data_IF_282796513660
#
_entry.id   IF_282796513660
#
_cell.length_a   1.000
_cell.length_b   1.000
_cell.length_c   1.000
_cell.angle_alpha   90.00
_cell.angle_beta   90.00
_cell.angle_gamma   90.00
#
_symmetry.space_group_name_H-M   'P 1'
#
loop_
_entity.id
_entity.type
_entity.pdbx_description
1 polymer ?
#
# COMPACT_ATOMS: atom_id res chain seq x y z
N UNK A 1 22.69 -27.53 -15.59
CA UNK A 1 21.64 -27.12 -15.37
C UNK A 1 20.81 -25.89 -14.84
N UNK A 2 19.67 -25.44 -15.17
CA UNK A 2 18.23 -26.21 -15.08
C UNK A 2 17.60 -25.86 -16.66
N UNK A 3 16.79 -27.23 -16.76
CA UNK A 3 15.79 -26.71 -17.97
C UNK A 3 14.15 -26.73 -17.34
N UNK A 4 13.38 -26.35 -17.61
CA UNK A 4 12.45 -26.40 -17.08
C UNK A 4 11.05 -25.40 -17.65
N UNK A 5 10.91 -24.84 -18.54
CA UNK A 5 9.47 -24.11 -18.80
C UNK A 5 8.43 -25.35 -19.18
N UNK A 6 6.85 -24.76 -18.21
CA UNK A 6 5.80 -25.71 -18.42
C UNK A 6 4.72 -24.50 -19.16
N UNK A 7 4.11 -24.96 -20.10
CA UNK A 7 3.14 -24.41 -20.39
C UNK A 7 2.28 -24.47 -19.54
N UNK A 8 2.03 -23.25 -18.41
CA UNK A 8 1.38 -23.13 -17.42
C UNK A 8 1.49 -21.37 -17.34
N UNK A 9 0.52 -20.63 -16.62
CA UNK A 9 0.82 -19.76 -15.99
C UNK A 9 1.60 -19.16 -15.00
N UNK A 10 3.13 -19.07 -15.05
CA UNK A 10 3.87 -18.99 -14.15
C UNK A 10 3.30 -18.86 -12.85
N UNK A 11 3.75 -18.73 -11.94
CA UNK A 11 2.97 -18.79 -10.35
C UNK A 11 3.27 -17.32 -10.33
N UNK A 12 4.26 -16.67 -10.56
CA UNK A 12 5.16 -15.58 -10.19
C UNK A 12 4.04 -14.62 -11.18
N UNK A 13 3.29 -14.80 -12.49
CA UNK A 13 2.64 -14.10 -13.20
C UNK A 13 0.86 -13.94 -12.44
N UNK A 14 0.73 -15.52 -12.10
CA UNK A 14 -0.49 -15.30 -11.36
C UNK A 14 -0.43 -14.18 -9.91
N UNK A 15 0.55 -15.01 -9.16
CA UNK A 15 1.08 -13.71 -8.03
C UNK A 15 0.72 -12.50 -8.07
N UNK A 16 1.42 -12.16 -9.41
CA UNK A 16 1.45 -10.06 -9.54
C UNK A 16 0.31 -10.13 -10.20
N UNK A 17 -0.55 -10.88 -10.71
CA UNK A 17 -1.70 -10.35 -11.09
C UNK A 17 -2.98 -10.32 -10.00
N UNK A 18 -2.69 -11.53 -8.99
CA UNK A 18 -3.41 -11.02 -7.69
C UNK A 18 -3.06 -9.78 -6.81
N UNK A 19 -1.79 -9.78 -6.94
CA UNK A 19 -1.22 -8.90 -5.83
C UNK A 19 -1.37 -7.18 -6.32
N UNK A 20 -1.71 -7.34 -7.62
CA UNK A 20 -1.49 -6.04 -8.76
C UNK A 20 -3.19 -5.46 -8.79
N UNK A 21 -4.39 -6.40 -8.36
CA UNK A 21 -5.25 -6.28 -8.59
C UNK A 21 -6.09 -4.96 -8.93
N UNK A 22 -6.82 -4.92 -10.23
CA UNK A 22 -7.19 -4.61 -10.58
C UNK A 22 -8.05 -2.46 -10.15
N UNK A 23 -7.30 -2.37 -9.10
CA UNK A 23 -7.78 -1.26 -8.52
C UNK A 23 -6.29 -0.67 -7.78
N UNK A 24 -5.99 0.54 -8.24
CA UNK A 24 -4.67 1.51 -7.90
C UNK A 24 -4.73 2.04 -6.28
N UNK A 25 -5.58 1.39 -5.51
CA UNK A 25 -6.13 2.15 -4.24
C UNK A 25 -5.64 1.93 -3.47
N UNK A 26 -4.59 2.81 -2.06
CA UNK A 26 -4.09 2.32 -1.11
C UNK A 26 -4.34 1.35 -0.07
N UNK A 27 -3.51 0.68 -0.07
CA UNK A 27 -3.85 -0.73 0.84
C UNK A 27 -3.48 -0.68 2.52
N UNK A 28 -4.03 -1.02 3.39
CA UNK A 28 -3.70 -0.81 4.73
C UNK A 28 -3.12 -2.17 5.08
N UNK A 29 -2.45 -1.82 5.82
CA UNK A 29 -1.85 -3.31 6.50
C UNK A 29 -2.06 -3.82 7.70
N UNK A 30 -1.73 -4.94 7.84
CA UNK A 30 -2.41 -5.54 9.10
C UNK A 30 -2.09 -4.56 10.64
N UNK A 31 -0.54 -4.13 10.60
CA UNK A 31 0.05 -3.46 11.50
C UNK A 31 -0.90 -2.14 11.94
N UNK A 32 -0.70 -1.38 10.83
CA UNK A 32 -1.49 -0.09 10.49
C UNK A 32 -3.21 0.04 11.10
N UNK A 33 -3.61 -1.06 10.01
CA UNK A 33 -5.05 -1.12 10.82
C UNK A 33 -5.34 -1.50 12.05
N UNK A 34 -3.88 -2.56 13.10
CA UNK A 34 -4.30 -2.75 14.53
C UNK A 34 -4.24 -1.18 15.05
N UNK A 35 -3.33 -1.04 14.75
CA UNK A 35 -2.54 0.65 15.35
C UNK A 35 -3.56 1.44 15.29
N UNK A 36 -4.73 1.78 14.11
CA UNK A 36 -5.43 2.83 14.10
C UNK A 36 -6.68 2.22 15.09
N UNK A 37 -7.11 0.86 15.03
CA UNK A 37 -8.23 0.49 15.82
C UNK A 37 -8.12 0.81 17.31
N UNK A 38 -6.68 0.81 17.93
CA UNK A 38 -6.19 0.74 19.34
C UNK A 38 -6.53 2.52 19.57
N UNK A 39 -5.94 3.23 18.24
CA UNK A 39 -6.39 4.64 18.97
C UNK A 39 -7.61 5.02 18.45
N UNK A 40 -8.69 4.37 18.16
CA UNK A 40 -9.84 4.69 17.98
C UNK A 40 -9.95 5.64 16.63
N UNK A 41 -9.11 5.52 15.19
CA UNK A 41 -9.03 6.16 14.41
C UNK A 41 -9.72 5.16 13.45
N UNK A 42 -10.67 6.18 12.67
CA UNK A 42 -11.55 5.98 11.55
C UNK A 42 -11.47 6.64 10.72
N UNK A 43 -10.80 6.10 9.15
CA UNK A 43 -10.66 6.82 8.16
C UNK A 43 -11.66 7.29 7.52
N UNK A 44 -12.00 8.38 7.30
CA UNK A 44 -13.18 8.35 6.35
C UNK A 44 -13.25 7.92 4.72
N UNK A 45 -14.24 8.17 3.97
CA UNK A 45 -13.61 7.76 2.29
C UNK A 45 -12.99 9.19 1.92
N UNK A 46 -13.25 10.28 2.64
CA UNK A 46 -12.42 11.62 2.29
C UNK A 46 -11.05 11.47 2.88
N UNK A 47 -10.47 10.89 3.86
CA UNK A 47 -9.20 10.47 3.87
C UNK A 47 -8.35 9.51 3.34
N UNK A 48 -9.29 8.42 3.09
CA UNK A 48 -8.61 7.32 1.80
C UNK A 48 -7.99 7.92 0.46
N UNK A 49 -9.07 9.28 -0.13
CA UNK A 49 -8.59 9.68 -0.68
C UNK A 49 -7.58 10.66 -0.82
N UNK A 50 -7.49 11.26 0.15
CA UNK A 50 -6.06 12.23 0.47
C UNK A 50 -5.33 11.24 0.60
N UNK A 51 -5.40 10.53 1.14
CA UNK A 51 -3.41 9.23 0.99
C UNK A 51 -3.71 8.94 -0.33
N UNK A 52 -4.28 8.32 -0.90
CA UNK A 52 -4.23 7.94 -2.42
C UNK A 52 -3.62 8.81 -3.45
N UNK A 53 -4.18 9.84 -2.95
CA UNK A 53 -3.72 11.54 -4.08
C UNK A 53 -1.74 11.74 -3.49
N UNK A 54 -1.51 11.84 -1.87
CA UNK A 54 -0.35 11.74 -1.70
C UNK A 54 0.41 10.78 -2.46
N UNK A 55 0.09 9.55 -1.92
CA UNK A 55 0.76 8.13 -2.72
C UNK A 55 1.08 8.25 -4.46
N UNK A 56 0.28 8.85 -4.83
CA UNK A 56 0.32 9.14 -6.43
C UNK A 56 1.17 10.01 -6.64
N UNK A 57 1.54 11.00 -6.14
CA UNK A 57 2.40 12.67 -6.13
C UNK A 57 3.68 11.75 -6.00
N UNK A 58 3.70 10.71 -4.68
CA UNK A 58 5.01 10.38 -4.33
C UNK A 58 5.41 9.70 -4.97
N UNK A 59 4.91 8.86 -5.72
CA UNK A 59 4.91 7.48 -6.68
C UNK A 59 5.56 8.24 -7.69
N UNK A 60 4.74 9.47 -8.62
CA UNK A 60 5.56 10.47 -9.46
C UNK A 60 7.08 10.77 -9.50
N UNK A 61 7.36 11.36 -8.41
CA UNK A 61 8.70 11.70 -7.62
C UNK A 61 9.58 10.27 -7.38
N UNK A 62 9.41 9.26 -7.44
CA UNK A 62 9.94 7.91 -7.71
C UNK A 62 10.35 7.46 -6.20
N UNK A 63 9.50 8.42 -5.16
CA UNK A 63 10.00 7.42 -3.78
C UNK A 63 9.45 6.41 -3.67
N UNK A 64 10.15 5.80 -2.76
CA UNK A 64 9.99 3.99 -2.08
C UNK A 64 9.17 4.13 -1.23
N UNK A 65 9.60 4.77 -0.15
CA UNK A 65 9.27 5.09 1.12
C UNK A 65 9.06 5.88 1.53
N UNK A 66 7.87 6.31 2.34
CA UNK A 66 8.04 7.87 2.65
C UNK A 66 6.61 7.87 4.40
N UNK A 67 7.31 8.71 4.77
CA UNK A 67 6.24 9.55 5.96
C UNK A 67 5.05 10.41 5.75
N UNK A 68 3.64 9.81 5.38
CA UNK A 68 2.65 10.73 4.90
C UNK A 68 1.85 11.71 6.23
N UNK A 69 2.23 12.72 6.73
CA UNK A 69 2.04 13.35 8.26
C UNK A 69 0.34 14.02 7.15
N UNK A 70 -0.78 13.72 7.96
CA UNK A 70 -2.47 14.15 7.77
C UNK A 70 -2.88 14.30 9.32
N UNK A 71 -3.46 15.61 9.88
CA UNK A 71 -3.41 15.98 10.48
C UNK A 71 -2.50 15.74 12.09
N UNK A 72 -3.06 15.01 12.64
CA UNK A 72 -2.24 14.38 13.69
C UNK A 72 -1.72 12.78 13.66
N UNK A 73 -2.26 12.61 12.47
CA UNK A 73 -1.45 11.39 12.14
C UNK A 73 -0.44 10.90 11.06
N UNK A 74 0.64 10.63 11.65
CA UNK A 74 1.77 10.18 10.66
C UNK A 74 1.67 8.95 10.06
N UNK A 75 1.67 8.45 8.54
CA UNK A 75 1.60 6.91 8.60
C UNK A 75 2.85 6.52 7.85
N UNK A 76 3.61 5.43 7.69
CA UNK A 76 4.44 5.11 6.91
C UNK A 76 4.04 4.03 5.80
N UNK A 77 4.13 4.54 4.43
CA UNK A 77 3.83 3.80 3.20
C UNK A 77 5.04 3.50 2.65
N UNK A 78 4.53 1.93 2.47
CA UNK A 78 5.60 1.39 0.95
C UNK A 78 4.52 2.51 -0.30
N UNK A 79 5.43 2.99 -1.07
CA UNK A 79 4.69 3.71 -2.44
C UNK A 79 4.43 3.03 -3.22
N UNK A 80 5.54 1.78 -3.27
CA UNK A 80 5.50 1.49 -4.43
C UNK A 80 4.58 0.20 -4.74
N UNK A 81 3.99 -0.49 -3.39
CA UNK A 81 4.00 -1.14 -3.18
C UNK A 81 2.03 -0.71 -3.16
N UNK A 82 1.91 0.41 -2.58
CA UNK A 82 0.64 1.60 -2.41
C UNK A 82 0.09 0.90 -0.83
N UNK A 83 0.86 0.75 -0.01
CA UNK A 83 0.43 0.26 1.19
C UNK A 83 0.91 0.99 2.26
N UNK A 84 -0.01 1.34 3.47
CA UNK A 84 0.37 2.03 4.62
C UNK A 84 0.62 0.56 5.51
N UNK A 85 2.01 1.38 5.78
CA UNK A 85 2.92 0.05 6.90
C UNK A 85 2.69 -0.06 8.21
N UNK A 86 2.56 1.50 8.32
CA UNK A 86 2.36 1.70 10.20
C UNK A 86 1.40 3.42 10.45
N UNK A 87 0.38 3.28 11.37
CA UNK A 87 0.08 4.07 11.75
C UNK A 87 0.96 4.81 13.19
N UNK A 88 1.59 6.01 12.91
CA UNK A 88 2.18 6.80 14.34
C UNK A 88 1.47 8.09 14.63
N UNK A 89 1.03 8.77 16.02
CA UNK A 89 0.68 9.47 17.29
C UNK A 89 1.69 9.92 17.98
#
# INVERSE_FOLDING_TARGET
>A
MRSGKSSGLSFDRVLARLSDGENRSVKISAHAEARLRQRRIYLSSEDMERINRAVEKMNEKGAKESLLLMRDLALLVNVRNRTVITALD
#
